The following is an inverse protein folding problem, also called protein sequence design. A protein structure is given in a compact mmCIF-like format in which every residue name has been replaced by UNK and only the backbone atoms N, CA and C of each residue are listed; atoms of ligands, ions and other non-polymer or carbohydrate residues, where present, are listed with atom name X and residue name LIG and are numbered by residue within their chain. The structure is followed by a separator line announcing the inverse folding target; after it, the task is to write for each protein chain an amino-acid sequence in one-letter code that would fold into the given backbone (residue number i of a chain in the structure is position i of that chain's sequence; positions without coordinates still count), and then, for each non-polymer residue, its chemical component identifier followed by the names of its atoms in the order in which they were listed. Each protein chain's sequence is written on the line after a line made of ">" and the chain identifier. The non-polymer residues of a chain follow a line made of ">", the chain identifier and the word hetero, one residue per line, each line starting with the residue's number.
data_IF_563808861926
#
_entry.id   IF_563808861926
#
_cell.length_a   1.000
_cell.length_b   1.000
_cell.length_c   1.000
_cell.angle_alpha   90.00
_cell.angle_beta   90.00
_cell.angle_gamma   90.00
#
_symmetry.space_group_name_H-M   'P 1'
#
loop_
_entity.id
_entity.type
_entity.pdbx_description
1 polymer ?
#
# COMPACT_ATOMS: atom_id res chain seq x y z
N UNK A 1 31.60 -30.25 15.85
CA UNK A 1 31.54 -28.44 15.44
C UNK A 1 30.22 -27.82 15.96
N UNK A 2 30.23 -27.25 16.84
CA UNK A 2 29.18 -26.84 17.77
C UNK A 2 28.85 -25.60 17.45
N UNK A 3 27.96 -24.68 17.02
CA UNK A 3 27.83 -23.03 16.65
C UNK A 3 27.50 -22.73 17.91
N UNK A 4 28.29 -21.70 18.41
CA UNK A 4 27.09 -21.13 19.99
C UNK A 4 26.47 -19.94 18.96
N UNK A 5 25.50 -19.36 20.15
CA UNK A 5 24.86 -18.78 19.76
C UNK A 5 24.79 -17.67 19.88
N UNK A 6 24.81 -16.75 18.75
CA UNK A 6 24.76 -14.95 19.01
C UNK A 6 24.34 -14.53 19.97
N UNK A 7 24.73 -13.81 21.37
CA UNK A 7 23.92 -13.08 22.38
C UNK A 7 23.78 -11.76 21.88
N UNK A 8 22.14 -11.52 21.67
CA UNK A 8 21.92 -10.27 20.79
C UNK A 8 22.03 -9.47 22.01
N UNK A 9 22.41 -7.65 22.07
CA UNK A 9 22.36 -6.56 22.71
C UNK A 9 21.11 -6.61 23.26
N UNK A 10 20.66 -5.77 24.52
CA UNK A 10 19.19 -5.38 25.44
C UNK A 10 19.13 -4.21 24.24
N UNK A 11 17.86 -3.94 24.31
CA UNK A 11 17.46 -3.04 23.51
C UNK A 11 17.17 -1.80 25.06
N UNK A 12 17.49 -0.30 24.46
CA UNK A 12 17.69 0.37 25.04
C UNK A 12 16.67 0.64 26.17
N UNK A 13 16.61 0.49 27.11
CA UNK A 13 15.53 1.05 27.89
C UNK A 13 15.46 2.51 28.14
N UNK A 14 13.90 2.81 27.87
CA UNK A 14 13.50 4.20 27.75
C UNK A 14 14.47 4.85 29.18
N UNK A 15 15.37 5.74 29.74
CA UNK A 15 15.68 6.15 30.81
C UNK A 15 14.81 7.50 31.02
N UNK A 16 14.23 7.49 31.79
CA UNK A 16 13.45 8.49 32.77
C UNK A 16 14.38 9.63 33.01
N UNK A 17 14.22 10.40 32.25
CA UNK A 17 14.95 12.25 32.19
C UNK A 17 15.54 12.68 33.65
N UNK A 18 14.80 11.66 34.88
CA UNK A 18 14.58 12.31 36.28
C UNK A 18 15.88 11.47 37.62
N UNK A 19 16.33 10.79 36.56
CA UNK A 19 18.04 10.64 37.24
C UNK A 19 18.81 11.09 36.21
N UNK A 20 19.13 12.12 35.70
CA UNK A 20 20.31 12.80 35.18
C UNK A 20 20.85 13.79 35.96
N UNK A 21 20.38 14.42 37.35
CA UNK A 21 20.98 15.22 38.56
C UNK A 21 20.65 14.43 39.77
N UNK A 22 21.45 13.38 39.39
CA UNK A 22 21.95 13.17 40.78
C UNK A 22 22.70 11.50 40.43
N UNK A 23 24.43 12.17 39.90
CA UNK A 23 25.27 10.56 40.27
C UNK A 23 26.54 11.68 41.29
N UNK A 24 26.97 10.96 42.11
CA UNK A 24 27.93 10.69 43.27
C UNK A 24 29.14 10.92 43.32
N UNK A 25 29.12 13.10 42.79
CA UNK A 25 30.65 13.07 42.66
C UNK A 25 30.31 14.79 43.22
N UNK A 26 29.30 15.08 44.03
CA UNK A 26 29.47 16.05 45.09
C UNK A 26 30.55 15.80 46.22
N UNK A 27 31.56 15.20 46.00
CA UNK A 27 32.57 15.27 47.14
C UNK A 27 32.70 17.06 47.40
N UNK A 28 32.06 17.58 47.85
CA UNK A 28 32.18 18.91 48.09
C UNK A 28 32.41 18.52 49.82
N UNK A 29 33.03 19.69 50.49
CA UNK A 29 33.48 19.60 51.59
C UNK A 29 31.65 19.95 52.74
N UNK A 30 31.39 19.06 53.58
CA UNK A 30 29.89 19.37 54.14
C UNK A 30 30.03 20.62 54.25
N UNK A 31 30.10 21.46 54.90
CA UNK A 31 30.43 22.93 54.69
C UNK A 31 30.13 23.81 53.54
N UNK A 32 30.41 23.08 52.80
CA UNK A 32 29.72 23.43 51.00
C UNK A 32 28.70 23.74 50.94
N UNK A 33 27.82 24.57 50.22
CA UNK A 33 26.50 23.79 49.37
C UNK A 33 26.10 24.70 48.65
N UNK A 34 26.19 24.31 47.41
CA UNK A 34 25.91 25.21 46.34
C UNK A 34 24.81 25.18 46.00
N UNK A 35 23.91 24.37 46.60
CA UNK A 35 21.95 24.59 46.39
C UNK A 35 21.83 25.83 46.72
N UNK A 36 22.33 26.38 47.95
CA UNK A 36 21.95 27.92 48.22
C UNK A 36 21.96 29.05 47.04
N UNK A 37 23.09 28.97 46.08
CA UNK A 37 23.83 29.78 45.04
C UNK A 37 21.65 30.07 44.01
N UNK A 38 21.09 28.68 44.00
CA UNK A 38 19.87 28.45 43.26
C UNK A 38 18.77 29.56 43.81
N UNK A 39 18.89 29.95 45.37
CA UNK A 39 17.94 30.09 45.88
C UNK A 39 17.46 31.80 45.70
N UNK A 40 16.83 32.31 45.63
CA UNK A 40 16.34 33.82 44.73
C UNK A 40 16.12 35.03 46.29
N UNK A 41 16.40 34.43 47.11
CA UNK A 41 17.40 35.25 48.22
C UNK A 41 18.23 35.20 48.44
N UNK A 42 19.31 34.64 47.64
CA UNK A 42 21.05 34.34 48.00
C UNK A 42 21.36 35.77 48.18
N UNK A 43 22.10 35.41 49.54
CA UNK A 43 22.73 36.85 49.68
C UNK A 43 24.15 36.53 50.05
N UNK A 44 25.47 37.02 49.52
CA UNK A 44 27.27 35.96 49.17
C UNK A 44 27.66 36.68 50.30
N UNK A 45 27.22 38.00 50.93
CA UNK A 45 27.68 38.81 52.16
C UNK A 45 27.44 37.77 53.41
N UNK A 46 26.27 37.39 53.57
CA UNK A 46 25.82 36.65 54.34
C UNK A 46 26.35 35.19 54.46
N UNK A 47 26.64 34.60 53.43
CA UNK A 47 26.74 33.11 52.97
C UNK A 47 28.13 33.37 53.22
N UNK A 48 29.03 34.45 52.96
CA UNK A 48 30.47 34.60 53.29
C UNK A 48 30.98 34.48 54.82
N UNK A 49 30.31 35.10 55.11
CA UNK A 49 30.33 36.17 56.64
C UNK A 49 30.71 34.75 57.59
N UNK A 50 29.08 33.37 57.66
CA UNK A 50 28.73 32.95 58.49
C UNK A 50 29.80 31.63 57.87
N UNK A 51 30.30 31.22 57.12
CA UNK A 51 31.17 30.62 56.60
C UNK A 51 32.50 30.57 57.04
N UNK A 52 32.92 31.85 57.15
CA UNK A 52 34.53 32.56 57.48
C UNK A 52 34.88 32.62 59.28
N UNK A 53 33.26 32.36 60.29
CA UNK A 53 33.63 31.70 61.42
C UNK A 53 34.01 30.50 61.73
N UNK A 54 33.90 29.67 60.59
CA UNK A 54 34.76 28.47 61.02
C UNK A 54 35.37 27.44 59.97
N UNK A 55 35.84 27.99 58.68
CA UNK A 55 36.33 28.17 57.42
C UNK A 55 37.22 29.05 57.42
N UNK A 56 38.78 28.64 56.40
CA UNK A 56 39.78 29.56 56.26
C UNK A 56 39.27 30.59 55.03
N UNK A 57 39.53 31.72 54.80
CA UNK A 57 39.04 32.41 53.69
C UNK A 57 39.50 31.71 52.51
N UNK A 58 40.98 31.22 52.29
CA UNK A 58 41.93 30.69 50.97
C UNK A 58 40.86 29.59 50.61
N UNK A 59 40.65 28.63 51.81
CA UNK A 59 40.08 27.13 51.67
C UNK A 59 38.98 27.56 50.56
N UNK A 60 37.91 28.26 51.60
CA UNK A 60 36.45 29.02 50.62
C UNK A 60 36.54 29.26 49.18
N UNK A 61 37.51 30.27 49.32
CA UNK A 61 38.15 30.51 47.65
C UNK A 61 38.28 29.65 46.83
N UNK A 62 39.26 28.78 47.25
CA UNK A 62 39.53 27.58 46.05
C UNK A 62 38.76 26.55 45.89
N UNK A 63 37.19 26.05 46.93
CA UNK A 63 36.44 25.48 46.76
C UNK A 63 35.60 26.50 45.76
N UNK A 64 35.16 27.86 46.35
CA UNK A 64 34.32 28.59 44.87
C UNK A 64 35.09 28.48 43.84
N UNK A 65 35.99 28.54 43.42
CA UNK A 65 36.51 28.87 42.27
C UNK A 65 36.50 27.30 41.17
N UNK A 66 36.99 25.92 42.25
CA UNK A 66 36.68 24.97 41.78
C UNK A 66 35.59 24.68 41.54
N UNK A 67 34.19 25.37 42.50
CA UNK A 67 33.00 24.52 41.72
C UNK A 67 32.92 25.72 40.52
N UNK A 68 32.93 26.93 40.51
CA UNK A 68 33.03 27.90 39.16
C UNK A 68 33.55 27.14 37.75
N UNK A 69 34.57 26.60 38.24
CA UNK A 69 35.19 26.11 37.24
C UNK A 69 34.65 24.98 36.80
N UNK A 70 34.36 23.96 37.70
CA UNK A 70 33.36 22.76 37.06
C UNK A 70 32.20 22.72 36.75
N UNK A 71 31.70 23.73 37.02
CA UNK A 71 29.95 24.41 36.46
C UNK A 71 30.41 25.28 34.81
N UNK A 72 31.72 25.88 34.95
CA UNK A 72 31.79 26.33 33.65
C UNK A 72 32.29 25.44 32.29
N UNK A 73 33.22 23.97 33.04
CA UNK A 73 32.99 22.81 31.96
C UNK A 73 31.64 21.68 31.70
N UNK A 74 30.74 21.97 32.53
CA UNK A 74 29.51 21.11 32.23
C UNK A 74 28.75 21.94 31.59
N UNK A 75 28.79 23.11 31.51
CA UNK A 75 27.98 24.36 30.74
C UNK A 75 28.53 23.97 28.96
N UNK A 76 30.00 24.31 28.87
CA UNK A 76 30.18 23.81 27.80
C UNK A 76 29.98 22.16 27.18
N UNK A 77 30.26 21.61 28.00
CA UNK A 77 29.86 20.00 27.56
C UNK A 77 28.97 19.50 27.03
N UNK A 78 27.39 20.22 27.72
CA UNK A 78 26.10 20.46 27.76
C UNK A 78 25.94 21.08 26.31
N UNK A 79 26.13 22.29 26.22
CA UNK A 79 26.55 22.78 24.95
C UNK A 79 26.70 21.87 23.89
N UNK A 80 28.14 21.79 24.08
CA UNK A 80 28.82 20.41 22.86
C UNK A 80 27.94 19.34 22.76
N UNK A 81 27.46 18.40 23.92
CA UNK A 81 26.53 17.28 23.53
C UNK A 81 25.13 17.53 22.89
N UNK A 82 24.62 19.11 23.12
CA UNK A 82 23.32 19.14 22.55
C UNK A 82 23.30 19.86 20.98
N UNK A 83 24.76 20.22 20.57
CA UNK A 83 24.89 21.00 19.21
C UNK A 83 25.26 19.87 18.38
N UNK A 84 26.33 18.68 18.87
CA UNK A 84 26.18 17.24 18.66
C UNK A 84 25.18 16.42 18.45
N UNK A 85 24.22 16.73 18.77
CA UNK A 85 22.31 15.54 18.36
C UNK A 85 21.88 16.77 17.51
N UNK A 86 22.04 18.13 17.39
CA UNK A 86 21.17 19.28 16.66
C UNK A 86 22.00 18.73 15.50
N UNK A 87 22.97 18.86 15.09
CA UNK A 87 24.22 18.55 14.08
C UNK A 87 23.43 17.14 13.40
N UNK A 88 23.86 16.53 14.23
CA UNK A 88 23.29 15.26 14.15
C UNK A 88 21.80 14.49 13.21
N UNK A 89 21.02 15.18 14.20
CA UNK A 89 19.00 15.58 13.21
C UNK A 89 19.33 16.33 12.54
N UNK A 90 20.10 16.99 12.03
CA UNK A 90 20.05 17.83 10.50
C UNK A 90 20.93 17.26 9.87
N UNK A 91 21.70 16.33 10.06
CA UNK A 91 22.37 15.95 8.88
C UNK A 91 21.26 14.44 8.06
N UNK A 92 20.76 13.76 9.46
CA UNK A 92 19.57 12.69 9.15
C UNK A 92 18.29 12.99 8.68
N UNK A 93 17.81 14.24 8.80
CA UNK A 93 16.71 15.04 8.18
C UNK A 93 17.10 14.90 6.87
N UNK A 94 18.18 15.88 6.03
CA UNK A 94 18.54 15.91 4.65
C UNK A 94 18.77 14.73 4.70
N UNK A 95 19.01 13.71 4.78
CA UNK A 95 19.11 12.71 4.25
C UNK A 95 17.89 11.83 3.88
N UNK A 96 17.36 11.91 4.82
CA UNK A 96 15.78 11.97 4.68
C UNK A 96 15.31 12.62 3.63
N UNK A 97 14.90 13.69 3.46
CA UNK A 97 14.69 14.79 1.85
C UNK A 97 15.14 13.79 0.62
N UNK A 98 16.45 13.54 1.16
CA UNK A 98 17.18 12.99 -0.63
C UNK A 98 16.18 11.83 -0.89
N UNK A 99 16.07 10.55 0.23
CA UNK A 99 15.80 9.44 0.01
C UNK A 99 13.88 9.37 -0.61
N UNK A 100 13.46 10.38 0.16
CA UNK A 100 11.96 10.89 -0.60
C UNK A 100 12.39 11.40 -1.77
N UNK A 101 13.19 12.25 -2.20
CA UNK A 101 13.62 12.72 -3.86
C UNK A 101 13.95 11.30 -4.65
N UNK A 102 14.47 10.78 -4.07
CA UNK A 102 15.00 9.42 -4.83
C UNK A 102 13.80 8.73 -5.26
N UNK A 103 12.71 8.48 -4.00
CA UNK A 103 11.61 7.78 -4.34
C UNK A 103 11.06 8.04 -5.33
N UNK A 104 10.51 8.91 -5.43
CA UNK A 104 9.48 9.83 -6.34
C UNK A 104 9.52 9.38 -7.57
N UNK A 105 10.44 9.66 -8.38
CA UNK A 105 10.49 9.13 -9.84
C UNK A 105 10.13 7.73 -10.23
N UNK A 106 10.92 6.62 -9.27
CA UNK A 106 10.05 5.12 -9.33
C UNK A 106 8.86 4.96 -8.57
N UNK A 107 8.43 5.24 -7.94
CA UNK A 107 6.67 5.22 -8.02
C UNK A 107 6.12 5.88 -9.10
N UNK A 108 6.24 7.13 -9.41
CA UNK A 108 5.42 7.53 -10.36
C UNK A 108 6.03 6.60 -12.07
N UNK A 109 7.00 6.34 -11.67
CA UNK A 109 7.20 5.19 -12.97
C UNK A 109 7.05 3.55 -13.27
N UNK A 110 6.81 3.32 -11.37
CA UNK A 110 6.06 1.94 -11.60
C UNK A 110 4.06 2.36 -11.69
N UNK A 111 3.47 3.61 -11.28
CA UNK A 111 2.35 3.83 -11.67
C UNK A 111 2.05 3.57 -12.82
N UNK A 112 2.71 4.62 -13.72
CA UNK A 112 2.75 4.51 -15.55
C UNK A 112 2.90 3.19 -16.01
N UNK A 113 3.52 2.30 -15.23
CA UNK A 113 3.50 1.11 -15.50
C UNK A 113 1.82 0.04 -15.31
N UNK A 114 1.73 0.05 -14.16
CA UNK A 114 0.24 -0.55 -13.98
C UNK A 114 -0.65 0.26 -14.60
N UNK A 115 -0.74 1.49 -15.16
CA UNK A 115 -1.64 2.07 -15.94
C UNK A 115 -1.69 1.53 -17.47
N UNK A 116 -0.56 1.23 -17.88
CA UNK A 116 -0.28 0.60 -19.47
C UNK A 116 -0.46 -0.78 -18.83
N UNK A 117 -0.85 -1.53 -18.31
CA UNK A 117 -1.07 -2.84 -17.74
C UNK A 117 -2.70 -3.11 -17.73
N UNK A 118 -2.93 -2.24 -17.13
CA UNK A 118 -4.26 -2.58 -16.99
C UNK A 118 -4.70 -1.61 -18.60
N UNK A 119 -4.40 -0.81 -19.12
CA UNK A 119 -4.81 -0.60 -20.72
C UNK A 119 -4.77 -1.50 -21.46
N UNK A 120 -3.63 -2.47 -21.42
CA UNK A 120 -3.16 -3.62 -21.88
C UNK A 120 -3.99 -4.62 -22.08
N UNK A 121 -4.58 -5.05 -20.44
CA UNK A 121 -5.67 -5.98 -20.18
C UNK A 121 -7.39 -5.69 -20.76
N UNK A 122 -7.19 -4.34 -20.33
CA UNK A 122 -8.31 -3.97 -21.05
C UNK A 122 -8.98 -4.02 -22.00
N UNK A 123 -7.89 -3.89 -23.47
CA UNK A 123 -8.07 -3.74 -24.71
C UNK A 123 -8.11 -5.17 -25.15
N UNK A 124 -7.41 -5.90 -24.85
CA UNK A 124 -7.43 -7.49 -24.98
C UNK A 124 -8.96 -8.10 -24.32
N UNK A 125 -9.42 -7.33 -23.14
CA UNK A 125 -10.61 -8.07 -23.13
C UNK A 125 -11.89 -7.88 -24.06
N UNK A 126 -11.21 -6.62 -24.10
CA UNK A 126 -12.57 -5.66 -25.05
C UNK A 126 -12.36 -6.62 -26.82
N UNK A 127 -10.98 -6.78 -27.27
CA UNK A 127 -10.84 -7.66 -28.21
C UNK A 127 -11.34 -9.04 -28.54
N UNK A 128 -10.66 -9.85 -27.15
CA UNK A 128 -11.94 -10.91 -26.82
C UNK A 128 -13.50 -11.32 -27.30
N UNK A 129 -14.01 -9.87 -26.54
CA UNK A 129 -15.20 -9.93 -26.72
C UNK A 129 -16.21 -9.38 -27.84
N UNK A 130 -15.34 -8.69 -28.77
CA UNK A 130 -16.01 -8.56 -29.95
C UNK A 130 -15.72 -9.81 -30.89
N UNK A 131 -14.41 -10.59 -30.44
CA UNK A 131 -13.89 -11.62 -31.44
C UNK A 131 -14.92 -13.13 -30.98
N UNK A 132 -16.13 -12.89 -29.54
CA UNK A 132 -16.65 -13.83 -29.45
C UNK A 132 -18.34 -13.43 -30.12
N UNK A 133 -18.47 -12.14 -30.11
CA UNK A 133 -19.76 -12.08 -30.64
C UNK A 133 -19.78 -12.22 -32.36
N UNK A 134 -18.53 -11.64 -32.88
CA UNK A 134 -18.49 -11.94 -34.33
C UNK A 134 -18.46 -13.64 -34.52
N UNK A 135 -17.99 -14.39 -33.70
CA UNK A 135 -18.12 -15.81 -34.01
C UNK A 135 -19.70 -16.62 -33.83
N UNK A 136 -19.73 -15.81 -33.15
CA UNK A 136 -21.38 -16.26 -32.32
C UNK A 136 -22.64 -15.57 -33.64
N UNK A 137 -22.54 -14.39 -34.62
CA UNK A 137 -22.94 -14.21 -35.58
C UNK A 137 -22.76 -14.98 -36.81
N UNK A 138 -22.05 -15.01 -36.67
CA UNK A 138 -20.93 -16.08 -38.00
C UNK A 138 -21.31 -17.60 -37.91
N UNK A 139 -21.72 -18.38 -36.74
CA UNK A 139 -22.38 -19.56 -36.54
C UNK A 139 -23.99 -19.72 -36.45
N UNK A 140 -24.59 -18.25 -35.92
CA UNK A 140 -26.30 -18.23 -36.45
C UNK A 140 -26.21 -18.06 -37.86
N UNK A 141 -25.56 -17.01 -38.68
CA UNK A 141 -25.70 -16.97 -39.71
C UNK A 141 -25.53 -18.52 -40.74
N UNK A 142 -24.68 -19.08 -40.44
CA UNK A 142 -24.28 -20.32 -41.16
C UNK A 142 -25.49 -21.46 -40.53
N UNK A 143 -25.89 -21.73 -39.50
CA UNK A 143 -27.30 -22.36 -39.21
C UNK A 143 -28.29 -22.19 -39.97
N UNK A 144 -28.67 -20.72 -40.65
CA UNK A 144 -29.51 -20.42 -41.51
C UNK A 144 -29.44 -20.74 -42.84
N UNK A 145 -28.01 -20.83 -43.00
CA UNK A 145 -27.90 -20.80 -44.64
C UNK A 145 -28.07 -22.29 -44.46
N UNK A 146 -27.58 -23.41 -43.67
CA UNK A 146 -27.69 -24.93 -43.59
C UNK A 146 -29.18 -25.11 -43.93
N UNK A 147 -29.94 -24.61 -43.33
CA UNK A 147 -31.70 -24.80 -42.78
C UNK A 147 -31.84 -24.05 -44.36
N UNK A 148 -31.56 -23.45 -44.76
CA UNK A 148 -32.34 -22.95 -46.30
C UNK A 148 -31.48 -24.06 -47.56
N UNK A 149 -30.30 -24.57 -47.47
CA UNK A 149 -30.09 -25.30 -47.98
C UNK A 149 -30.74 -27.07 -48.35
N UNK A 150 -30.91 -27.11 -46.89
CA UNK A 150 -31.83 -28.44 -46.35
C UNK A 150 -33.28 -28.14 -47.00
N UNK A 151 -33.47 -27.13 -46.83
CA UNK A 151 -35.34 -26.58 -47.51
C UNK A 151 -35.44 -27.01 -49.24
N UNK A 152 -34.12 -25.94 -49.83
CA UNK A 152 -33.96 -26.38 -51.13
C UNK A 152 -33.89 -27.72 -51.69
N UNK A 153 -33.01 -28.63 -51.39
CA UNK A 153 -33.05 -29.98 -51.36
C UNK A 153 -34.20 -30.85 -51.24
N UNK A 154 -34.89 -30.71 -50.29
CA UNK A 154 -36.78 -31.10 -49.60
C UNK A 154 -37.52 -30.69 -51.53
N UNK A 155 -37.49 -29.09 -51.40
CA UNK A 155 -38.41 -28.85 -53.14
C UNK A 155 -38.01 -28.84 -53.76
N UNK A 156 -36.38 -29.29 -54.09
CA UNK A 156 -36.24 -29.98 -55.43
C UNK A 156 -36.38 -31.69 -55.08
N UNK A 157 -36.84 -32.01 -54.48
CA UNK A 157 -36.83 -33.57 -54.72
C UNK A 157 -38.30 -33.61 -54.66
N UNK A 158 -39.48 -32.53 -54.11
CA UNK A 158 -40.84 -32.66 -54.45
C UNK A 158 -40.95 -32.69 -55.72
N UNK A 159 -40.23 -31.47 -56.75
CA UNK A 159 -40.43 -31.01 -57.33
C UNK A 159 -40.37 -32.06 -58.57
N UNK A 160 -39.08 -33.29 -58.69
CA UNK A 160 -38.92 -34.36 -59.02
C UNK A 160 -39.93 -35.73 -58.98
N UNK A 161 -40.28 -35.64 -57.68
CA UNK A 161 -41.75 -36.46 -57.68
C UNK A 161 -42.67 -36.22 -58.08
N UNK A 162 -43.16 -34.88 -58.23
CA UNK A 162 -44.21 -34.65 -59.10
C UNK A 162 -43.97 -34.65 -60.56
N UNK A 163 -42.97 -34.54 -61.21
CA UNK A 163 -42.44 -35.03 -62.47
C UNK A 163 -42.83 -36.26 -63.01
N UNK A 164 -42.54 -37.13 -61.89
CA UNK A 164 -42.59 -38.63 -62.11
C UNK A 164 -43.44 -38.98 -61.76
N UNK A 165 -44.90 -38.61 -61.06
CA UNK A 165 -45.99 -39.15 -61.04
C UNK A 165 -46.41 -39.21 -62.51
N UNK A 166 -47.17 -40.35 -62.89
CA UNK A 166 -47.95 -40.86 -64.38
C UNK A 166 -48.83 -39.37 -64.23
N UNK A 167 -49.23 -38.86 -65.62
CA UNK A 167 -50.03 -37.51 -66.44
C UNK A 167 -51.52 -38.51 -65.64
N UNK A 168 -52.35 -38.22 -64.53
CA UNK A 168 -53.27 -38.26 -64.34
C UNK A 168 -54.24 -38.62 -65.77
N UNK A 169 -54.45 -40.02 -66.11
CA UNK A 169 -54.96 -40.25 -67.52
C UNK A 169 -56.38 -38.76 -67.45
N UNK A 170 -56.47 -38.69 -68.72
CA UNK A 170 -57.98 -37.21 -68.71
C UNK A 170 -59.29 -38.18 -69.06
N UNK A 171 -59.36 -39.33 -68.50
CA UNK A 171 -60.42 -39.94 -68.02
C UNK A 171 -60.75 -39.91 -67.07
N UNK A 172 -61.41 -39.19 -66.04
CA UNK A 172 -62.13 -39.20 -64.95
C UNK A 172 -63.43 -37.95 -65.57
N UNK A 173 -63.74 -37.53 -66.94
CA UNK A 173 -64.55 -37.07 -67.39
C UNK A 173 -65.38 -38.18 -67.72
N UNK A 174 -66.48 -39.10 -66.35
CA UNK A 174 -67.55 -39.36 -66.48
C UNK A 174 -67.50 -40.53 -65.26
N UNK A 175 -67.34 -39.80 -64.05
CA UNK A 175 -67.75 -40.66 -62.50
C UNK A 175 -68.09 -39.70 -61.71
N UNK A 176 -69.53 -39.70 -61.69
CA UNK A 176 -70.01 -38.87 -60.53
C UNK A 176 -69.61 -39.28 -59.12
N UNK A 177 -68.75 -39.38 -58.30
CA UNK A 177 -68.44 -39.73 -57.51
C UNK A 177 -68.96 -38.45 -56.12
N UNK A 178 -69.57 -37.96 -55.32
CA UNK A 178 -69.80 -37.79 -54.45
C UNK A 178 -69.13 -38.12 -52.96
N UNK A 179 -67.86 -37.37 -52.57
CA UNK A 179 -67.20 -37.44 -51.26
C UNK A 179 -67.14 -36.00 -50.65
N UNK A 180 -68.38 -36.06 -49.70
CA UNK A 180 -68.03 -34.80 -49.09
C UNK A 180 -67.13 -33.95 -48.82
N UNK A 181 -67.22 -33.22 -48.53
CA UNK A 181 -66.16 -31.86 -48.10
C UNK A 181 -66.04 -31.39 -46.96
N UNK A 182 -66.31 -32.88 -45.81
CA UNK A 182 -66.02 -32.66 -44.41
C UNK A 182 -65.28 -33.24 -43.44
N UNK A 183 -64.23 -33.51 -44.19
CA UNK A 183 -63.53 -34.74 -43.25
C UNK A 183 -62.08 -34.88 -43.49
N UNK A 184 -61.62 -33.89 -44.28
CA UNK A 184 -60.07 -33.90 -44.03
C UNK A 184 -59.30 -32.42 -43.25
N UNK A 185 -59.97 -32.18 -42.41
CA UNK A 185 -59.41 -31.02 -41.28
C UNK A 185 -58.90 -31.11 -40.02
N UNK A 186 -59.51 -32.85 -39.60
CA UNK A 186 -59.54 -33.50 -38.54
C UNK A 186 -58.23 -34.06 -38.07
N UNK A 187 -57.50 -34.39 -39.07
CA UNK A 187 -56.57 -35.61 -39.20
C UNK A 187 -54.75 -35.20 -38.83
N UNK A 188 -54.73 -33.78 -38.93
CA UNK A 188 -53.44 -32.78 -38.87
C UNK A 188 -52.91 -32.30 -37.57
N UNK A 189 -53.49 -32.77 -36.19
CA UNK A 189 -53.87 -32.03 -34.94
C UNK A 189 -53.36 -32.92 -34.31
N UNK A 190 -52.61 -34.16 -34.13
CA UNK A 190 -51.98 -35.14 -33.06
C UNK A 190 -50.69 -35.39 -33.55
#
# INVERSE_FOLDING_TARGET
>A
MAVDPIQTPPPPQPRSNTYLFSDPLDSHPLWFKPDLFLSPNFDSDSYISELRTFVPFDTLRSELQAHLTSLNHELIDLINRDYTDFVNLSTKLVDVDSAVVRMRAPLLELREKIEGFRGSVDSSLVALKNGLEQRSEAAATREVLELLLDTFHVVSKVEKLIKELPSVPADWSNGRCKFGAKECCEQWQH
#
